data_IF_369847703310
#
_entry.id   IF_369847703310
#
_cell.length_a   1.000
_cell.length_b   1.000
_cell.length_c   1.000
_cell.angle_alpha   90.00
_cell.angle_beta   90.00
_cell.angle_gamma   90.00
#
_symmetry.space_group_name_H-M   'P 1'
#
loop_
_entity.id
_entity.type
_entity.pdbx_description
1 polymer ?
#
# COMPACT_ATOMS: atom_id res chain seq x y z
N UNK A 1 -11.19 -9.52 7.52
CA UNK A 1 -10.44 -7.84 6.79
C UNK A 1 -9.66 -8.05 5.85
N UNK A 2 -9.86 -7.82 4.70
CA UNK A 2 -9.45 -7.72 3.47
C UNK A 2 -8.07 -7.25 2.96
N UNK A 3 -7.40 -6.29 4.07
CA UNK A 3 -6.33 -5.69 3.84
C UNK A 3 -5.91 -4.76 3.01
N UNK A 4 -4.92 -5.24 1.92
CA UNK A 4 -5.22 -4.58 0.97
C UNK A 4 -5.94 -4.95 -0.37
N UNK A 5 -6.71 -5.56 -0.66
CA UNK A 5 -7.95 -6.30 -1.26
C UNK A 5 -8.70 -5.54 -1.76
N UNK A 6 -9.56 -4.71 -0.50
CA UNK A 6 -10.67 -3.81 -0.78
C UNK A 6 -9.88 -2.26 -0.77
N UNK A 7 -9.75 -2.04 -1.82
CA UNK A 7 -9.56 -0.68 -2.14
C UNK A 7 -10.80 0.13 -2.81
N UNK A 8 -11.03 1.07 -2.27
CA UNK A 8 -12.45 1.86 -3.01
C UNK A 8 -11.74 3.09 -3.90
N UNK A 9 -12.35 3.78 -5.21
CA UNK A 9 -11.93 3.99 -6.10
C UNK A 9 -12.28 4.23 -7.17
N UNK A 10 -12.46 5.35 -7.79
CA UNK A 10 -12.32 5.34 -9.77
C UNK A 10 -11.45 4.29 -9.93
N UNK A 11 -11.49 3.89 -11.70
CA UNK A 11 -10.52 3.11 -12.22
C UNK A 11 -9.02 4.38 -12.07
N UNK A 12 -9.49 5.79 -12.86
CA UNK A 12 -8.32 6.31 -12.97
C UNK A 12 -7.77 6.56 -11.56
N UNK A 13 -8.28 6.37 -10.57
CA UNK A 13 -7.99 6.92 -8.71
C UNK A 13 -7.20 6.20 -8.51
N UNK A 14 -7.13 4.78 -8.84
CA UNK A 14 -6.69 3.54 -8.18
C UNK A 14 -5.46 2.89 -9.35
N UNK A 15 -5.46 3.41 -10.45
CA UNK A 15 -4.75 3.22 -11.78
C UNK A 15 -3.51 3.54 -10.68
N UNK A 16 -3.50 4.21 -9.82
CA UNK A 16 -2.36 4.59 -8.91
C UNK A 16 -2.01 3.96 -7.77
N UNK A 17 -2.97 3.11 -7.57
CA UNK A 17 -2.11 2.65 -5.80
C UNK A 17 -2.11 1.06 -5.99
N UNK A 18 -1.03 0.90 -6.05
CA UNK A 18 -0.33 -0.52 -5.87
C UNK A 18 0.78 -0.87 -4.50
N UNK A 19 0.07 -1.85 -4.34
CA UNK A 19 0.98 -2.56 -2.95
C UNK A 19 1.12 -3.80 -3.53
N UNK A 20 2.85 -4.65 -2.85
CA UNK A 20 3.46 -4.99 -3.11
C UNK A 20 3.30 -5.59 -1.23
N UNK A 21 3.03 -6.97 -1.22
CA UNK A 21 3.20 -7.78 -0.21
C UNK A 21 4.58 -9.27 -0.64
N UNK A 22 5.23 -9.49 0.44
CA UNK A 22 6.38 -10.26 0.20
C UNK A 22 6.11 -10.99 1.95
N UNK A 23 5.85 -12.08 1.92
CA UNK A 23 6.34 -13.49 3.17
C UNK A 23 6.32 -14.33 3.10
N UNK A 24 6.94 -14.95 3.76
CA UNK A 24 6.87 -16.56 4.40
C UNK A 24 5.92 -17.38 4.48
N UNK A 25 6.04 -18.49 3.48
CA UNK A 25 5.23 -19.24 4.01
C UNK A 25 5.02 -19.82 5.48
N UNK A 26 4.24 -19.89 6.23
CA UNK A 26 4.32 -20.82 7.61
C UNK A 26 4.65 -22.06 7.78
N UNK A 27 5.97 -22.55 8.22
CA UNK A 27 5.97 -23.85 8.12
C UNK A 27 7.14 -24.53 6.96
N UNK A 28 6.84 -23.76 5.81
CA UNK A 28 7.61 -24.12 4.75
C UNK A 28 8.81 -23.19 4.24
N UNK A 29 9.18 -21.89 4.11
CA UNK A 29 10.21 -21.21 4.17
C UNK A 29 10.19 -19.74 4.78
N UNK A 30 10.37 -19.94 6.28
CA UNK A 30 10.34 -19.28 7.57
C UNK A 30 11.89 -18.70 7.78
N UNK A 31 12.65 -20.08 8.32
CA UNK A 31 14.07 -20.02 8.05
C UNK A 31 14.84 -19.21 7.25
N UNK A 32 15.56 -18.04 7.50
CA UNK A 32 16.60 -17.16 6.84
C UNK A 32 15.29 -16.47 5.83
N UNK A 33 14.08 -16.03 6.05
CA UNK A 33 12.85 -15.35 5.20
C UNK A 33 13.41 -14.16 5.55
N UNK A 34 14.27 -13.78 6.43
CA UNK A 34 14.55 -11.96 6.99
C UNK A 34 15.38 -11.80 6.02
N UNK A 35 16.53 -12.70 5.23
CA UNK A 35 17.30 -11.74 4.61
C UNK A 35 16.41 -11.32 3.09
N UNK A 36 15.98 -12.36 2.94
CA UNK A 36 15.05 -12.31 0.97
C UNK A 36 14.03 -11.12 1.41
N UNK A 37 13.15 -10.97 2.39
CA UNK A 37 12.55 -9.59 2.57
C UNK A 37 13.54 -8.50 2.51
N UNK A 38 14.32 -8.69 3.55
CA UNK A 38 15.82 -7.64 3.18
C UNK A 38 15.42 -6.87 1.70
N UNK A 39 16.04 -8.03 1.05
CA UNK A 39 16.32 -7.61 -0.28
C UNK A 39 14.99 -7.37 -1.11
N UNK A 40 13.84 -7.51 -0.98
CA UNK A 40 12.58 -6.95 -1.91
C UNK A 40 12.55 -5.68 -1.44
N UNK A 41 13.02 -5.26 0.29
CA UNK A 41 12.81 -3.62 0.58
C UNK A 41 13.63 -3.03 -0.61
N UNK A 42 15.10 -3.67 -0.20
CA UNK A 42 16.34 -3.09 -1.02
C UNK A 42 15.73 -2.65 -2.95
N UNK A 43 15.18 -3.60 -3.16
CA UNK A 43 14.93 -3.68 -4.81
C UNK A 43 13.92 -2.41 -5.09
N UNK A 44 12.68 -2.68 -4.13
CA UNK A 44 12.02 -1.79 -3.94
C UNK A 44 12.31 -0.34 -3.65
N UNK A 45 12.90 0.00 -2.60
CA UNK A 45 13.74 1.59 -2.94
C UNK A 45 14.57 1.68 -4.15
N UNK A 46 14.98 1.19 -4.48
CA UNK A 46 15.82 1.27 -6.11
C UNK A 46 14.60 2.24 -6.61
N UNK A 47 13.31 1.94 -6.73
CA UNK A 47 12.40 2.49 -7.65
C UNK A 47 11.51 3.62 -6.53
N UNK A 48 11.81 4.04 -6.04
CA UNK A 48 11.41 5.32 -5.34
C UNK A 48 9.38 4.92 -5.22
N UNK A 49 9.81 3.88 -4.16
CA UNK A 49 8.49 3.46 -3.17
C UNK A 49 7.55 4.86 -2.76
N UNK A 50 5.85 4.71 -2.41
CA UNK A 50 5.29 5.45 -1.92
C UNK A 50 5.51 5.53 -0.22
N UNK A 51 5.84 4.64 -0.01
CA UNK A 51 6.06 3.67 1.43
C UNK A 51 6.25 2.45 1.51
N UNK A 52 7.28 2.39 2.06
CA UNK A 52 7.44 0.67 2.69
C UNK A 52 7.68 0.58 4.49
N UNK A 53 7.06 -0.80 4.58
CA UNK A 53 7.02 -1.36 5.99
C UNK A 53 7.25 -2.71 6.24
N UNK A 54 7.10 -3.01 7.16
CA UNK A 54 7.11 -4.19 8.23
C UNK A 54 5.93 -4.23 8.98
N UNK A 55 5.12 -4.92 8.90
CA UNK A 55 3.62 -5.01 9.89
C UNK A 55 4.06 -5.82 11.23
N UNK A 56 5.17 -6.49 11.26
CA UNK A 56 6.03 -6.78 12.49
C UNK A 56 6.30 -5.57 13.44
N UNK A 57 7.49 -4.52 12.74
CA UNK A 57 8.08 -3.81 13.98
C UNK A 57 7.74 -2.29 13.52
N UNK A 58 6.53 -2.02 12.12
CA UNK A 58 6.23 -0.85 11.64
C UNK A 58 6.88 -0.60 10.77
N UNK A 59 6.31 0.90 10.09
CA UNK A 59 6.81 1.26 8.92
C UNK A 59 8.39 2.03 8.71
N UNK A 60 8.78 2.41 7.74
CA UNK A 60 9.57 3.52 7.62
C UNK A 60 9.45 4.66 8.85
N UNK A 61 8.31 5.09 8.93
CA UNK A 61 8.19 6.36 9.96
C UNK A 61 8.30 5.81 11.07
N UNK A 62 7.69 4.89 11.98
CA UNK A 62 7.38 4.36 12.93
C UNK A 62 8.78 3.73 13.40
N UNK A 63 10.19 3.81 12.35
CA UNK A 63 10.96 2.71 13.25
C UNK A 63 11.93 3.59 12.67
N UNK A 64 11.55 5.17 12.68
CA UNK A 64 12.41 6.53 12.55
C UNK A 64 13.25 6.49 11.31
N UNK A 65 13.13 5.88 10.28
CA UNK A 65 13.68 6.17 9.38
C UNK A 65 14.14 4.19 8.55
N UNK A 66 14.23 4.17 7.43
CA UNK A 66 14.57 3.27 6.28
C UNK A 66 15.70 2.62 6.32
N UNK A 67 16.97 3.18 7.55
CA UNK A 67 17.85 2.24 7.56
C UNK A 67 17.89 1.45 9.03
N UNK A 68 16.51 1.99 9.73
CA UNK A 68 16.30 0.72 11.12
C UNK A 68 15.40 -0.04 10.35
N UNK A 69 14.07 0.42 9.38
CA UNK A 69 13.34 -0.75 9.26
C UNK A 69 14.12 -1.88 8.31
N UNK A 70 15.45 -1.89 7.36
CA UNK A 70 16.06 -2.79 7.34
C UNK A 70 16.75 -3.56 7.94
N UNK A 71 17.27 -2.57 9.05
CA UNK A 71 18.42 -3.45 9.84
C UNK A 71 17.38 -4.14 11.34
N UNK A 72 16.11 -3.97 10.68
CA UNK A 72 15.15 -4.59 11.97
C UNK A 72 14.32 -5.77 11.20
N UNK A 73 14.07 -6.29 10.15
CA UNK A 73 14.01 -7.20 9.06
C UNK A 73 14.05 -8.61 9.82
N UNK A 74 12.86 -9.19 10.20
CA UNK A 74 13.57 -10.45 10.48
C UNK A 74 12.50 -11.25 9.93
N UNK A 75 13.23 -13.19 9.85
CA UNK A 75 12.39 -14.51 9.87
C UNK A 75 10.33 -13.91 10.25
N UNK A 76 9.66 -14.12 9.31
CA UNK A 76 8.28 -13.87 9.50
C UNK A 76 7.84 -13.05 9.56
N UNK A 77 8.74 -12.15 8.76
CA UNK A 77 7.81 -10.78 8.50
C UNK A 77 6.76 -10.57 7.43
N UNK A 78 6.29 -9.49 7.07
CA UNK A 78 5.65 -9.20 6.61
C UNK A 78 5.92 -7.84 6.04
N UNK A 79 6.25 -7.89 5.02
CA UNK A 79 6.80 -6.69 4.56
C UNK A 79 6.19 -6.08 2.98
N UNK A 80 5.94 -4.90 3.13
CA UNK A 80 5.02 -3.79 1.80
C UNK A 80 6.54 -2.38 1.13
N UNK A 81 5.88 -3.05 -0.49
CA UNK A 81 6.17 -1.92 -0.23
C UNK A 81 4.75 -1.31 -1.74
N UNK A 82 4.68 0.12 -1.73
CA UNK A 82 3.18 0.73 -2.56
C UNK A 82 4.00 2.00 -3.34
N UNK A 83 3.78 1.36 -4.77
CA UNK A 83 4.18 2.42 -5.97
C UNK A 83 2.67 2.53 -6.49
N UNK A 84 2.79 4.12 -7.11
CA UNK A 84 1.69 4.97 -7.54
C UNK A 84 1.52 4.90 -9.36
N UNK A 85 2.05 4.20 -9.95
CA UNK A 85 2.52 4.06 -11.67
C UNK A 85 2.47 2.92 -11.88
N UNK A 86 2.44 1.90 -12.95
CA UNK A 86 2.34 0.35 -13.28
C UNK A 86 3.54 0.28 -14.13
N UNK A 87 4.36 1.24 -14.58
CA UNK A 87 5.83 1.01 -15.23
C UNK A 87 6.45 1.13 -14.15
N UNK A 88 6.82 1.33 -13.07
CA UNK A 88 7.45 0.71 -11.98
C UNK A 88 7.23 -1.15 -11.33
N UNK A 89 5.47 -0.67 -11.60
CA UNK A 89 5.35 -2.30 -11.04
C UNK A 89 6.20 -3.08 -11.88
N UNK A 90 6.13 -2.99 -13.23
CA UNK A 90 6.54 -3.44 -13.86
C UNK A 90 7.91 -4.02 -13.89
N UNK A 91 8.89 -2.87 -13.60
CA UNK A 91 10.62 -2.96 -13.43
C UNK A 91 10.52 -3.69 -12.56
N UNK A 92 9.72 -3.44 -11.01
CA UNK A 92 9.86 -4.11 -9.88
C UNK A 92 10.00 -5.56 -9.75
N UNK A 93 8.61 -5.72 -10.68
CA UNK A 93 8.06 -7.80 -10.88
C UNK A 93 10.05 -7.67 -11.87
N UNK A 94 10.24 -7.72 -12.59
CA UNK A 94 11.62 -7.76 -13.55
C UNK A 94 12.70 -8.13 -12.34
N UNK A 95 12.73 -7.04 -11.97
CA UNK A 95 14.25 -7.61 -10.83
C UNK A 95 13.68 -8.38 -9.88
N UNK A 96 12.34 -8.69 -9.26
CA UNK A 96 12.39 -9.95 -8.41
C UNK A 96 12.57 -11.22 -8.98
N UNK A 97 11.93 -11.37 -10.49
CA UNK A 97 12.14 -12.43 -11.23
C UNK A 97 13.98 -12.61 -11.08
N UNK A 98 14.75 -11.90 -11.48
CA UNK A 98 16.17 -11.70 -11.25
C UNK A 98 16.62 -12.20 -10.23
N UNK A 99 16.40 -12.26 -9.05
CA UNK A 99 16.59 -12.12 -7.77
C UNK A 99 16.38 -13.54 -7.78
N UNK A 100 15.09 -13.96 -7.67
CA UNK A 100 15.05 -15.32 -7.76
C UNK A 100 14.72 -15.48 -6.05
N UNK A 101 13.97 -15.08 -5.22
CA UNK A 101 14.15 -15.15 -3.81
C UNK A 101 12.98 -16.43 -2.40
N UNK A 102 12.32 -17.34 -3.92
CA UNK A 102 12.26 -18.33 -3.46
C UNK A 102 10.59 -17.88 -2.49
N UNK A 103 9.98 -16.22 -3.03
CA UNK A 103 9.29 -16.20 -2.17
C UNK A 103 7.90 -15.64 -2.98
N UNK A 104 6.86 -15.91 -2.03
CA UNK A 104 5.63 -15.88 -2.70
C UNK A 104 5.14 -13.87 -2.71
N UNK A 105 4.85 -13.25 -3.91
CA UNK A 105 4.70 -12.10 -3.86
C UNK A 105 3.09 -11.89 -4.32
N UNK A 106 2.43 -11.20 -3.54
CA UNK A 106 1.25 -10.72 -3.78
C UNK A 106 1.40 -9.55 -4.16
N UNK A 107 0.67 -8.60 -5.52
CA UNK A 107 0.52 -7.17 -6.11
C UNK A 107 -1.01 -6.92 -6.15
N UNK A 108 -1.35 -6.07 -4.99
CA UNK A 108 -2.70 -5.49 -5.07
C UNK A 108 -2.91 -4.47 -6.08
N UNK A 109 -3.71 -4.40 -6.75
CA UNK A 109 -4.23 -2.81 -7.42
C UNK A 109 -5.34 -3.69 -8.50
N UNK A 110 -5.98 -2.98 -9.69
CA UNK A 110 -6.58 -3.21 -10.28
C UNK A 110 -5.88 -4.61 -11.03
N UNK A 111 -7.26 -5.53 -11.36
CA UNK A 111 -6.74 -6.73 -11.70
C UNK A 111 -6.50 -6.92 -13.11
N UNK A 112 -6.53 -6.10 -13.87
CA UNK A 112 -6.59 -6.02 -15.71
C UNK A 112 -5.31 -5.69 -15.56
N UNK A 113 -4.89 -4.29 -15.00
CA UNK A 113 -3.37 -3.67 -14.72
C UNK A 113 -2.88 -4.48 -14.14
N UNK A 114 -2.95 -5.17 -13.27
CA UNK A 114 -1.32 -6.17 -12.45
C UNK A 114 -1.23 -7.37 -13.90
N UNK A 115 -2.48 -7.64 -14.40
CA UNK A 115 -2.02 -8.84 -15.41
C UNK A 115 -1.19 -8.63 -16.53
N UNK A 116 -1.54 -7.17 -16.80
CA UNK A 116 -0.58 -6.93 -17.81
C UNK A 116 0.74 -6.90 -17.22
N UNK A 117 0.82 -5.86 -16.35
CA UNK A 117 2.16 -5.83 -15.57
C UNK A 117 2.69 -7.17 -15.42
N UNK A 118 2.18 -8.34 -14.93
CA UNK A 118 2.81 -9.51 -14.68
C UNK A 118 3.36 -10.25 -16.71
N UNK A 119 2.63 -9.98 -17.44
CA UNK A 119 3.01 -10.02 -18.36
C UNK A 119 4.60 -9.54 -19.29
N UNK A 120 4.42 -8.38 -18.21
CA UNK A 120 5.30 -7.94 -19.16
C UNK A 120 6.77 -7.49 -18.39
N UNK A 121 6.57 -8.26 -17.39
CA UNK A 121 7.53 -8.55 -16.94
C UNK A 121 7.95 -10.78 -17.09
N UNK A 122 7.20 -11.04 -17.53
CA UNK A 122 7.20 -12.59 -18.24
C UNK A 122 6.89 -13.91 -17.42
N UNK A 123 5.91 -12.79 -16.84
CA UNK A 123 5.01 -13.73 -15.27
C UNK A 123 3.64 -14.22 -15.91
N UNK A 124 2.95 -15.68 -15.43
CA UNK A 124 2.24 -15.93 -15.63
C UNK A 124 1.25 -15.95 -14.27
N UNK A 125 0.33 -15.57 -14.06
CA UNK A 125 -0.74 -15.37 -12.63
C UNK A 125 -0.79 -16.57 -12.01
N UNK A 126 -0.41 -17.08 -11.10
CA UNK A 126 -1.16 -18.46 -10.32
C UNK A 126 -2.25 -18.64 -9.74
N UNK A 127 -2.59 -16.84 -8.97
CA UNK A 127 -4.40 -16.69 -8.24
C UNK A 127 -4.54 -15.55 -8.56
N UNK A 128 -5.84 -15.64 -8.40
CA UNK A 128 -6.23 -13.92 -8.40
C UNK A 128 -7.36 -13.55 -7.17
N UNK A 129 -7.60 -12.81 -6.31
CA UNK A 129 -7.91 -12.90 -5.44
C UNK A 129 -9.10 -11.13 -5.19
N UNK A 130 -10.57 -11.68 -5.56
CA UNK A 130 -11.79 -10.74 -6.06
C UNK A 130 -12.13 -10.54 -4.48
N UNK A 131 -12.48 -8.91 -4.14
CA UNK A 131 -13.29 -8.26 -3.10
C UNK A 131 -14.28 -8.26 -4.08
N UNK A 132 -15.72 -8.87 -3.03
CA UNK A 132 -16.92 -8.56 -3.30
C UNK A 132 -17.60 -7.48 -2.76
N UNK A 133 -16.67 -6.76 -2.79
CA UNK A 133 -17.76 -5.33 -1.61
C UNK A 133 -18.10 -5.72 -0.50
N UNK A 134 -18.53 -4.72 -0.06
CA UNK A 134 -19.28 -4.10 1.64
C UNK A 134 -21.29 -4.88 1.28
N UNK A 135 -21.37 -5.89 2.61
CA UNK A 135 -22.54 -5.69 2.46
C UNK A 135 -23.81 -5.67 3.68
N UNK A 136 -24.65 -5.18 3.55
CA UNK A 136 -25.14 -5.02 5.10
C UNK A 136 -25.58 -3.95 5.38
N UNK A 137 -25.54 -3.10 6.29
CA UNK A 137 -26.32 -1.42 7.03
C UNK A 137 -25.13 -0.49 6.66
N UNK A 138 -24.66 -0.58 4.87
CA UNK A 138 -24.09 0.48 4.41
C UNK A 138 -24.28 1.63 4.56
N UNK A 139 -25.03 2.21 5.16
CA UNK A 139 -25.91 3.46 5.91
C UNK A 139 -25.40 3.87 7.05
N UNK A 140 -24.33 3.10 7.83
CA UNK A 140 -23.85 3.50 8.79
C UNK A 140 -22.69 3.76 8.76
N UNK A 141 -21.92 3.31 7.25
CA UNK A 141 -20.16 3.56 7.07
C UNK A 141 -20.33 5.33 6.33
N UNK A 142 -19.23 5.52 7.02
CA UNK A 142 -18.70 6.92 6.00
C UNK A 142 -19.14 6.99 4.49
N UNK A 143 -19.49 8.16 4.32
CA UNK A 143 -19.12 8.17 2.89
C UNK A 143 -18.20 7.85 2.60
N UNK A 144 -18.59 7.83 0.27
CA UNK A 144 -17.75 6.77 -0.02
C UNK A 144 -16.76 7.68 -0.56
N UNK A 145 -16.85 9.04 -0.56
CA UNK A 145 -15.12 9.91 -0.99
C UNK A 145 -14.38 9.33 0.92
N UNK A 146 -15.00 9.45 1.85
CA UNK A 146 -14.11 9.22 3.00
C UNK A 146 -13.37 7.83 3.09
N UNK A 147 -14.56 6.96 2.70
CA UNK A 147 -14.02 5.55 2.90
C UNK A 147 -13.01 5.16 1.49
N UNK A 148 -12.76 6.26 0.60
CA UNK A 148 -11.59 5.88 -0.62
C UNK A 148 -9.96 6.22 0.21
N UNK A 149 -10.13 7.07 0.90
CA UNK A 149 -9.22 7.10 1.61
C UNK A 149 -8.66 6.60 3.03
N UNK A 150 -10.17 5.78 4.16
CA UNK A 150 -9.30 5.26 5.48
C UNK A 150 -9.61 3.82 4.67
N UNK A 151 -9.81 3.39 3.48
CA UNK A 151 -9.45 2.17 3.47
C UNK A 151 -7.99 1.74 2.44
N UNK A 152 -7.42 2.76 2.70
CA UNK A 152 -6.12 3.03 2.25
C UNK A 152 -5.24 1.77 2.99
N UNK A 153 -5.19 2.05 4.36
CA UNK A 153 -4.57 1.19 5.47
C UNK A 153 -5.20 -0.10 5.51
N UNK A 154 -6.04 -0.74 4.59
CA UNK A 154 -6.68 -2.02 4.83
C UNK A 154 -7.40 -2.56 6.05
N UNK A 155 -6.87 -2.07 7.53
CA UNK A 155 -7.35 -2.86 8.98
C UNK A 155 -7.97 -1.39 9.43
N UNK A 156 -8.28 -0.21 9.11
CA UNK A 156 -9.50 0.53 9.46
C UNK A 156 -8.67 1.45 10.22
N UNK A 157 -7.44 1.75 10.50
CA UNK A 157 -6.74 2.58 11.91
C UNK A 157 -6.89 3.54 11.40
N UNK A 158 -7.12 4.53 10.08
CA UNK A 158 -7.40 5.76 10.08
C UNK A 158 -8.45 6.22 9.94
N UNK A 159 -9.07 7.33 10.65
CA UNK A 159 -10.49 7.09 11.33
C UNK A 159 -10.97 8.33 10.84
N UNK A 160 -12.31 8.16 9.84
CA UNK A 160 -13.17 8.92 9.52
C UNK A 160 -12.80 10.54 9.99
N UNK A 161 -12.86 10.94 11.22
CA UNK A 161 -12.55 12.14 11.95
C UNK A 161 -11.51 13.03 10.91
N UNK A 162 -10.30 12.56 11.31
CA UNK A 162 -9.05 12.43 10.95
C UNK A 162 -9.03 12.98 9.30
N UNK A 163 -9.78 12.09 8.69
CA UNK A 163 -9.95 12.37 7.28
C UNK A 163 -10.87 13.69 7.52
N UNK A 164 -12.09 13.94 7.33
CA UNK A 164 -12.88 15.14 7.64
C UNK A 164 -12.05 16.65 8.11
N UNK A 165 -10.85 16.51 9.49
CA UNK A 165 -10.20 17.40 9.82
C UNK A 165 -8.88 17.85 8.49
N UNK A 166 -8.59 16.58 7.90
CA UNK A 166 -8.01 17.35 6.86
C UNK A 166 -8.25 18.12 5.69
N UNK A 167 -9.33 17.18 5.13
CA UNK A 167 -9.74 18.04 4.43
C UNK A 167 -10.21 19.66 4.51
N UNK A 168 -10.70 19.66 5.41
CA UNK A 168 -10.83 21.03 6.38
C UNK A 168 -9.93 21.95 6.38
N UNK A 169 -8.77 21.31 6.86
CA UNK A 169 -7.46 21.94 7.09
C UNK A 169 -6.85 22.83 5.79
N UNK A 170 -6.91 21.85 4.55
CA UNK A 170 -6.06 21.93 3.37
C UNK A 170 -7.49 22.79 2.74
N UNK A 171 -8.39 22.95 2.64
CA UNK A 171 -9.46 24.00 2.28
C UNK A 171 -9.23 25.19 2.87
N UNK A 172 -9.12 25.13 3.92
CA UNK A 172 -8.78 26.19 5.06
C UNK A 172 -7.02 27.10 4.32
N UNK A 173 -6.62 26.53 3.66
CA UNK A 173 -5.22 27.29 3.29
C UNK A 173 -4.09 26.50 4.76
N UNK A 174 -4.76 25.62 6.02
CA UNK A 174 -3.77 25.44 7.28
C UNK A 174 -2.62 24.20 6.81
N UNK A 175 -2.65 23.70 5.61
CA UNK A 175 -1.61 22.92 5.53
C UNK A 175 -2.24 22.25 3.78
N UNK A 176 -0.47 21.93 3.02
CA UNK A 176 -0.86 21.12 2.23
C UNK A 176 -1.41 20.14 2.08
N UNK A 177 -2.32 19.59 0.91
CA UNK A 177 -2.69 18.19 0.78
C UNK A 177 -1.98 16.91 0.90
N UNK A 178 -0.49 17.16 0.39
CA UNK A 178 0.66 16.55 0.58
C UNK A 178 0.72 16.19 2.50
N UNK A 179 1.31 17.43 3.13
CA UNK A 179 1.33 17.15 4.32
C UNK A 179 -0.13 16.73 5.74
N UNK A 180 -1.13 16.61 4.74
CA UNK A 180 -2.48 15.95 5.12
C UNK A 180 -2.31 14.69 5.02
N UNK A 181 -2.12 14.16 4.08
CA UNK A 181 -1.73 12.74 3.55
C UNK A 181 -0.32 12.25 4.37
N UNK A 182 0.61 12.87 4.75
CA UNK A 182 1.40 12.03 5.10
C UNK A 182 1.02 12.01 7.19
N UNK A 183 -0.33 12.93 7.59
CA UNK A 183 -0.81 13.04 8.57
C UNK A 183 -1.49 11.81 8.73
N UNK A 184 -2.51 11.50 7.97
CA UNK A 184 -3.29 10.30 7.84
C UNK A 184 -2.56 8.75 7.62
N UNK A 185 -0.98 9.09 7.48
CA UNK A 185 -0.34 7.92 6.87
C UNK A 185 0.04 7.61 8.41
N UNK A 186 0.20 8.13 8.92
CA UNK A 186 0.91 7.80 10.56
C UNK A 186 0.17 6.53 11.59
N UNK A 187 -1.49 6.43 11.51
CA UNK A 187 -2.04 5.34 12.07
C UNK A 187 -1.88 4.25 11.49
N UNK A 188 -1.53 4.10 10.06
CA UNK A 188 -1.16 3.25 9.17
C UNK A 188 0.23 2.53 9.82
N UNK A 189 0.18 1.44 10.77
CA UNK A 189 1.35 0.67 10.88
C UNK A 189 2.36 -0.02 9.96
N UNK A 190 1.67 -0.61 9.25
CA UNK A 190 2.35 -1.48 8.18
C UNK A 190 2.86 -0.99 7.07
N UNK A 191 2.99 0.29 6.77
CA UNK A 191 3.08 1.45 5.55
C UNK A 191 2.36 1.00 4.17
N UNK A 192 1.04 0.87 3.94
CA UNK A 192 0.59 0.52 2.97
C UNK A 192 -0.45 1.68 2.50
N UNK A 193 -0.22 2.74 3.18
CA UNK A 193 -1.50 3.94 3.20
C UNK A 193 -0.37 4.63 2.21
N UNK A 194 -1.26 4.65 1.01
CA UNK A 194 -1.00 5.88 -0.92
C UNK A 194 -1.08 6.86 -0.25
N UNK A 195 0.09 7.72 0.00
CA UNK A 195 -0.35 9.18 0.36
C UNK A 195 -0.07 10.08 -0.95
N UNK A 196 0.35 9.86 -1.85
CA UNK A 196 0.81 10.50 -3.16
C UNK A 196 -1.01 9.98 -3.64
N UNK A 197 -1.79 9.26 -3.50
CA UNK A 197 -3.47 8.66 -3.85
C UNK A 197 -3.76 10.11 -3.02
N UNK A 198 -3.24 9.50 -1.53
CA UNK A 198 -4.69 10.41 -0.47
C UNK A 198 -4.31 12.23 -0.96
N UNK A 199 -3.42 12.60 -0.99
CA UNK A 199 -3.14 13.83 -1.22
C UNK A 199 -4.30 14.49 -2.66
N UNK A 200 -4.12 13.60 -3.99
CA UNK A 200 -4.92 13.88 -4.75
C UNK A 200 -6.52 13.90 -4.40
N UNK A 201 -6.86 12.91 -3.62
CA UNK A 201 -8.19 12.92 -3.19
C UNK A 201 -8.58 14.16 -1.98
N UNK A 202 -7.86 14.38 -1.33
CA UNK A 202 -7.63 15.78 -0.30
C UNK A 202 -7.96 17.11 -1.34
N UNK A 203 -6.39 16.98 -2.01
CA UNK A 203 -7.33 18.36 -3.03
C UNK A 203 -8.62 18.31 -3.59
N UNK A 204 -9.20 17.28 -4.41
CA UNK A 204 -10.24 17.50 -5.23
C UNK A 204 -11.72 17.52 -4.14
N UNK A 205 -11.79 17.05 -2.77
CA UNK A 205 -12.43 17.32 -1.87
C UNK A 205 -12.37 18.75 -1.19
N UNK A 206 -11.46 19.18 -1.40
CA UNK A 206 -11.07 20.75 -0.37
C UNK A 206 -11.55 21.33 -1.38
N UNK A 207 -11.75 21.15 -2.65
CA UNK A 207 -12.44 22.01 -3.70
C UNK A 207 -13.62 22.06 -4.02
N UNK A 208 -14.50 20.74 -3.65
CA UNK A 208 -15.68 20.52 -4.04
C UNK A 208 -16.54 20.94 -2.81
N UNK A 209 -16.19 21.12 -1.69
CA UNK A 209 -16.57 21.79 -0.51
C UNK A 209 -16.33 23.09 0.06
#
# INVERSE_FOLDING_TARGET
MTHTLHRIGSWDDLAGDYVFLMMPSKGINVQGSGEKLRTFLQIALQHNPVSIGDARKGNAYHQGGIDNLLANVEDQAVVHAVFDNKETVVEVLKELVKADLGMSVVVSGIAAEVHEACHAAGLTRHTVEHSLGRWGRTDKLPPREILEITNMCGHSMVPAQLVHKMIEDVKAGRRTAAAAAAELAKPCMCGIFNTERAARLLTALAARF
#
